data_IF_936737118308
#
_entry.id   IF_936737118308
#
_cell.length_a   1.000
_cell.length_b   1.000
_cell.length_c   1.000
_cell.angle_alpha   90.00
_cell.angle_beta   90.00
_cell.angle_gamma   90.00
#
_symmetry.space_group_name_H-M   'P 1'
#
loop_
_entity.id
_entity.type
_entity.pdbx_description
1 polymer ?
#
# COMPACT_ATOMS: atom_id res chain seq x y z
N UNK A 1 -0.14 -5.37 -6.65
CA UNK A 1 -1.00 -5.36 -5.05
C UNK A 1 -0.65 -4.08 -4.44
N UNK A 2 -1.34 -2.96 -4.40
CA UNK A 2 -0.71 -1.55 -3.30
C UNK A 2 -1.31 -2.01 -1.83
N UNK A 3 -0.40 -2.41 -1.16
CA UNK A 3 -0.67 -3.30 0.26
C UNK A 3 -0.87 -2.03 0.86
N UNK A 4 -0.81 -0.78 0.24
CA UNK A 4 -0.89 0.77 0.95
C UNK A 4 -2.41 1.01 0.47
N UNK A 5 -3.20 0.37 0.06
CA UNK A 5 -5.16 1.12 0.10
C UNK A 5 -5.38 -0.23 0.96
N UNK A 6 -5.00 -0.76 1.92
CA UNK A 6 -5.72 -1.70 3.01
C UNK A 6 -5.02 -0.82 4.76
N UNK A 7 -5.66 -1.05 5.30
CA UNK A 7 -5.52 0.20 6.23
C UNK A 7 -4.54 -0.63 7.44
N UNK A 8 -3.67 0.30 8.15
CA UNK A 8 -2.28 0.14 8.82
C UNK A 8 -2.56 -1.00 10.00
N UNK A 9 -3.69 -1.14 9.83
CA UNK A 9 -3.67 -2.40 11.04
C UNK A 9 -3.81 -3.93 10.97
N UNK A 10 -3.66 -3.70 9.49
CA UNK A 10 -3.33 -5.33 9.24
C UNK A 10 -1.29 -5.46 8.67
N UNK A 11 -0.87 -4.44 9.49
CA UNK A 11 0.71 -4.24 9.17
C UNK A 11 1.05 -4.09 10.82
N UNK A 12 2.05 -5.52 10.58
CA UNK A 12 3.09 -5.65 12.21
C UNK A 12 3.87 -4.37 12.16
N UNK A 13 4.44 -4.56 13.37
CA UNK A 13 5.06 -3.38 14.06
C UNK A 13 6.79 -3.68 13.06
N UNK A 14 6.61 -4.78 12.64
CA UNK A 14 7.97 -5.10 11.65
C UNK A 14 7.87 -4.42 10.13
N UNK A 15 6.46 -4.14 9.91
CA UNK A 15 6.26 -3.59 8.87
C UNK A 15 5.76 -2.11 9.05
N UNK A 16 5.44 -1.34 9.98
CA UNK A 16 5.53 0.11 10.56
C UNK A 16 6.97 0.82 10.03
N UNK A 17 7.60 -0.41 10.88
CA UNK A 17 9.44 0.18 11.22
C UNK A 17 9.87 0.42 9.69
N UNK A 18 9.41 -0.92 8.95
CA UNK A 18 9.89 -0.85 7.71
C UNK A 18 9.77 0.23 6.79
N UNK A 19 8.35 0.74 6.75
CA UNK A 19 8.22 1.91 6.17
C UNK A 19 8.72 3.29 6.24
N UNK A 20 8.88 3.25 7.81
CA UNK A 20 9.76 4.96 8.37
C UNK A 20 11.06 4.68 8.30
N UNK A 21 11.85 3.34 7.79
CA UNK A 21 13.25 2.96 7.81
C UNK A 21 13.41 3.81 5.70
N UNK A 22 12.58 3.40 5.37
CA UNK A 22 12.56 3.45 3.73
C UNK A 22 12.60 4.84 3.85
N UNK A 23 11.76 6.03 4.09
CA UNK A 23 11.21 7.47 4.37
C UNK A 23 12.39 8.05 4.69
N UNK A 24 13.52 7.71 6.09
CA UNK A 24 14.59 7.78 6.10
C UNK A 24 15.36 7.78 5.08
N UNK A 25 15.79 6.27 4.56
CA UNK A 25 16.60 6.05 3.76
C UNK A 25 16.40 7.08 2.36
N UNK A 26 15.62 7.08 1.97
CA UNK A 26 14.72 8.21 0.95
C UNK A 26 15.55 9.59 1.13
N UNK A 27 15.05 10.27 2.40
CA UNK A 27 15.84 11.52 3.03
C UNK A 27 17.08 11.78 2.69
N UNK A 28 17.81 10.33 2.94
CA UNK A 28 19.78 10.42 3.29
C UNK A 28 20.26 10.44 2.10
N UNK A 29 19.29 9.63 0.75
CA UNK A 29 19.68 9.41 -0.79
C UNK A 29 19.63 10.46 -1.30
N UNK A 30 18.53 11.59 -1.10
CA UNK A 30 18.46 13.29 -1.50
C UNK A 30 19.53 13.97 -0.92
N UNK A 31 19.99 14.13 0.56
CA UNK A 31 21.06 14.86 0.64
C UNK A 31 22.25 14.47 0.09
N UNK A 32 22.70 13.18 -0.11
CA UNK A 32 23.73 12.98 -0.85
C UNK A 32 23.54 12.77 -2.14
N UNK A 33 22.49 13.20 -3.29
CA UNK A 33 22.61 13.31 -4.60
C UNK A 33 22.53 15.21 -4.33
N UNK A 34 21.95 15.58 -3.70
CA UNK A 34 22.71 17.31 -3.59
C UNK A 34 24.00 17.10 -3.57
N UNK A 35 24.85 16.42 -2.62
CA UNK A 35 26.22 16.95 -2.57
C UNK A 35 26.77 16.02 -3.90
N UNK A 36 26.29 15.62 -5.01
CA UNK A 36 26.62 14.76 -6.00
C UNK A 36 26.04 15.91 -7.21
N UNK A 37 25.28 17.01 -6.59
CA UNK A 37 25.20 17.99 -7.66
C UNK A 37 23.73 17.53 -8.89
N UNK A 38 23.30 16.45 -8.31
CA UNK A 38 22.06 16.29 -8.77
C UNK A 38 20.62 16.78 -7.94
N UNK A 39 19.70 17.49 -9.01
CA UNK A 39 18.82 17.79 -8.79
C UNK A 39 17.15 17.17 -8.93
N UNK A 40 17.43 16.43 -7.63
CA UNK A 40 15.69 15.83 -7.10
C UNK A 40 14.96 17.07 -6.83
N UNK A 41 14.07 16.69 -7.07
CA UNK A 41 12.51 17.68 -6.32
C UNK A 41 12.63 17.52 -4.98
N UNK A 42 12.88 18.12 -4.35
CA UNK A 42 12.47 18.39 -2.76
C UNK A 42 11.62 18.07 -2.10
N UNK A 43 10.75 19.31 -2.83
CA UNK A 43 8.82 18.98 -2.67
C UNK A 43 8.54 17.45 -3.06
N UNK A 44 8.57 16.76 -3.50
CA UNK A 44 8.31 15.82 -3.34
C UNK A 44 8.03 14.90 -2.22
N UNK A 45 8.65 15.17 -1.45
CA UNK A 45 9.12 14.73 0.24
C UNK A 45 8.21 15.70 1.13
N UNK A 46 7.39 16.48 0.88
CA UNK A 46 6.66 17.62 1.21
C UNK A 46 5.77 17.02 2.58
N UNK A 47 5.64 17.54 3.59
CA UNK A 47 4.66 16.92 5.13
C UNK A 47 3.42 16.78 4.65
N UNK A 48 3.73 15.54 5.26
CA UNK A 48 2.16 14.62 5.57
C UNK A 48 0.83 15.54 4.62
N UNK A 49 0.30 15.64 3.54
CA UNK A 49 -0.82 15.97 3.04
C UNK A 49 -1.90 15.89 3.92
N UNK A 50 -2.29 16.82 5.06
CA UNK A 50 -3.32 16.24 5.43
C UNK A 50 -4.56 16.64 4.36
N UNK A 51 -5.85 15.59 4.90
CA UNK A 51 -7.13 15.45 4.18
C UNK A 51 -6.82 15.41 2.48
N UNK A 52 -5.59 14.34 1.84
CA UNK A 52 -5.31 13.89 0.68
C UNK A 52 -6.54 12.68 0.75
N UNK A 53 -7.28 12.59 0.34
CA UNK A 53 -8.48 11.46 -0.15
C UNK A 53 -8.24 11.01 -1.69
N UNK A 54 -7.70 9.89 -1.77
CA UNK A 54 -7.69 8.92 -2.99
C UNK A 54 -8.24 8.04 -3.22
N UNK A 55 -9.25 8.00 -4.29
CA UNK A 55 -10.53 7.36 -4.74
C UNK A 55 -10.13 6.19 -5.30
N UNK A 56 -10.55 5.35 -4.07
CA UNK A 56 -10.44 3.70 -5.01
C UNK A 56 -11.53 2.79 -5.61
N UNK A 57 -11.57 2.03 -6.57
CA UNK A 57 -13.00 1.28 -7.01
C UNK A 57 -13.07 0.35 -5.96
N UNK A 58 -14.33 -0.16 -5.32
CA UNK A 58 -14.71 -0.93 -4.80
C UNK A 58 -14.09 -2.32 -5.45
N UNK A 59 -15.09 -2.97 -6.68
CA UNK A 59 -13.76 -3.82 -7.31
C UNK A 59 -12.23 -3.83 -7.51
N UNK A 60 -11.53 -2.66 -7.39
CA UNK A 60 -9.97 -2.86 -7.17
C UNK A 60 -9.54 -3.48 -5.99
N UNK A 61 -10.26 -2.64 -4.48
CA UNK A 61 -10.34 -3.31 -3.22
C UNK A 61 -10.38 -4.88 -3.51
N UNK A 62 -11.71 -5.28 -3.72
CA UNK A 62 -11.65 -6.73 -3.87
C UNK A 62 -10.63 -7.51 -4.48
N UNK A 63 -10.29 -6.83 -5.61
CA UNK A 63 -8.84 -7.75 -6.69
C UNK A 63 -8.02 -7.67 -5.85
N UNK A 64 -7.45 -6.34 -4.97
CA UNK A 64 -6.12 -6.33 -4.44
C UNK A 64 -5.94 -7.41 -2.90
N UNK A 65 -7.45 -7.40 -2.09
CA UNK A 65 -7.78 -8.69 -0.69
C UNK A 65 -7.87 -9.93 -1.38
N UNK A 66 -8.14 -10.38 -2.78
CA UNK A 66 -7.79 -11.56 -3.51
C UNK A 66 -6.91 -11.90 -3.73
N UNK A 67 -5.66 -11.13 -4.08
CA UNK A 67 -4.20 -10.78 -4.29
C UNK A 67 -3.77 -11.52 -2.90
N UNK A 68 -3.55 -10.56 -2.23
CA UNK A 68 -3.21 -10.77 -0.53
C UNK A 68 -3.37 -12.13 0.01
N UNK A 69 -4.49 -12.14 -0.46
CA UNK A 69 -5.01 -13.69 0.61
C UNK A 69 -4.67 -15.15 -0.56
N UNK A 70 -4.33 -14.71 -1.68
CA UNK A 70 -3.33 -15.89 -2.66
C UNK A 70 -1.97 -16.21 -1.87
N UNK A 71 -1.63 -14.95 -2.08
CA UNK A 71 -0.06 -14.77 -1.46
C UNK A 71 0.49 -15.25 0.27
N UNK A 72 -0.83 -14.50 1.09
CA UNK A 72 -1.01 -15.37 2.42
C UNK A 72 -0.79 -17.00 2.70
N UNK A 73 -1.70 -17.37 1.58
CA UNK A 73 -1.98 -18.69 1.77
C UNK A 73 -0.79 -19.90 1.54
N UNK A 74 -0.17 -18.94 0.70
CA UNK A 74 1.11 -19.30 0.09
C UNK A 74 2.48 -19.33 1.55
N UNK A 75 3.11 -18.05 1.84
CA UNK A 75 3.88 -17.57 2.34
C UNK A 75 3.17 -17.67 3.89
N UNK A 76 2.60 -17.45 4.57
CA UNK A 76 1.74 -17.40 5.90
C UNK A 76 0.32 -17.89 6.16
N UNK A 77 0.68 -18.81 6.22
CA UNK A 77 -1.12 -19.58 5.97
C UNK A 77 -1.89 -19.21 7.71
N UNK A 78 -1.11 -19.26 8.70
CA UNK A 78 -1.75 -18.55 10.10
C UNK A 78 -2.20 -17.50 9.94
N UNK A 79 -1.93 -16.32 9.16
CA UNK A 79 -2.09 -14.91 8.58
C UNK A 79 -3.73 -15.62 7.88
N UNK A 80 -3.46 -16.22 6.90
CA UNK A 80 -4.74 -16.62 5.97
C UNK A 80 -5.49 -16.68 6.66
N UNK A 81 -5.66 -18.05 7.47
CA UNK A 81 -6.68 -18.16 8.53
C UNK A 81 -7.22 -17.48 9.26
N UNK A 82 -6.63 -16.35 10.12
CA UNK A 82 -6.84 -15.62 10.90
C UNK A 82 -7.80 -14.30 10.16
N UNK A 83 -7.03 -14.22 8.70
CA UNK A 83 -7.98 -12.96 7.91
C UNK A 83 -8.99 -13.49 7.59
N UNK A 84 -8.88 -15.00 6.86
CA UNK A 84 -10.09 -15.62 6.11
C UNK A 84 -11.66 -15.35 6.28
N UNK A 85 -11.78 -15.49 7.38
CA UNK A 85 -13.06 -14.86 7.98
C UNK A 85 -13.78 -13.40 7.71
N UNK A 86 -12.66 -12.62 7.30
CA UNK A 86 -13.21 -11.43 7.26
C UNK A 86 -13.81 -11.25 6.12
N UNK A 87 -15.08 -10.02 5.74
CA UNK A 87 -16.15 -10.30 5.02
C UNK A 87 -15.39 -9.82 3.72
N UNK A 88 -14.69 -8.31 4.11
CA UNK A 88 -13.81 -7.37 3.42
C UNK A 88 -12.62 -6.50 4.40
N UNK A 89 -11.74 -6.21 3.75
CA UNK A 89 -10.98 -5.16 4.20
C UNK A 89 -11.32 -3.87 4.16
N UNK A 90 -10.41 -3.64 5.87
CA UNK A 90 -10.72 -1.96 6.38
C UNK A 90 -9.67 -1.21 5.14
N UNK A 91 -10.39 0.11 4.28
CA UNK A 91 -9.76 0.39 3.46
C UNK A 91 -8.52 1.76 4.02
N UNK A 92 -7.62 2.02 3.80
CA UNK A 92 -6.52 2.96 4.49
C UNK A 92 -6.83 4.10 4.97
N UNK A 93 -7.03 5.04 5.57
CA UNK A 93 -7.85 6.24 5.99
C UNK A 93 -7.72 7.28 4.84
N UNK A 94 -6.36 7.08 4.21
CA UNK A 94 -5.71 7.97 2.82
C UNK A 94 -6.69 7.90 1.51
N UNK A 95 -8.07 6.42 1.31
CA UNK A 95 -8.41 6.23 0.27
C UNK A 95 -9.84 6.19 0.45
N UNK A 96 -11.00 6.80 0.09
CA UNK A 96 -12.40 6.46 -0.47
C UNK A 96 -12.64 6.02 -1.11
N UNK A 97 -13.64 4.52 -0.68
CA UNK A 97 -14.30 3.66 -1.53
C UNK A 97 -15.61 4.44 -2.31
N UNK A 98 -15.37 4.02 -3.77
CA UNK A 98 -16.26 4.53 -4.82
C UNK A 98 -16.82 3.36 -5.81
N UNK A 99 -17.55 3.19 -5.72
CA UNK A 99 -18.09 2.17 -6.92
C UNK A 99 -17.69 1.86 -8.26
N UNK A 100 -17.34 1.19 -8.51
CA UNK A 100 -16.49 1.03 -10.12
C UNK A 100 -15.77 -0.44 -10.12
N UNK A 101 -15.66 -0.97 -11.41
CA UNK A 101 -14.55 -2.07 -11.67
C UNK A 101 -13.10 -2.03 -11.43
N UNK A 102 -12.08 -3.21 -11.04
CA UNK A 102 -10.96 -3.02 -11.06
C UNK A 102 -10.24 -3.02 -12.22
N UNK A 103 -9.20 -1.96 -11.91
CA UNK A 103 -8.93 -0.65 -12.83
C UNK A 103 -8.15 -1.27 -14.15
N UNK A 104 -8.33 -1.08 -15.32
CA UNK A 104 -8.49 -1.92 -16.93
C UNK A 104 -6.59 -2.11 -17.12
N UNK A 105 -5.60 -1.49 -16.31
CA UNK A 105 -4.17 -2.16 -16.79
C UNK A 105 -3.81 -3.60 -15.43
N UNK A 106 -4.87 -3.57 -14.94
CA UNK A 106 -4.57 -4.78 -13.31
C UNK A 106 -4.80 -5.98 -14.59
N UNK A 107 -3.80 -7.19 -14.24
CA UNK A 107 -3.30 -8.27 -14.45
C UNK A 107 -3.65 -9.43 -14.12
N UNK A 108 -5.30 -9.66 -13.83
CA UNK A 108 -5.56 -11.09 -13.03
C UNK A 108 -4.95 -11.97 -13.87
N UNK A 109 -4.65 -12.81 -12.71
CA UNK A 109 -3.82 -14.10 -14.03
C UNK A 109 -5.39 -15.58 -13.75
N UNK A 110 -5.66 -15.05 -15.07
CA UNK A 110 -6.86 -15.48 -16.35
C UNK A 110 -6.70 -16.87 -15.44
N UNK A 111 -7.84 -17.62 -14.63
CA UNK A 111 -7.74 -19.32 -14.56
C UNK A 111 -7.71 -19.90 -15.77
#
# INVERSE_FOLDING_TARGET
>A
MRLWSLHPRYLDPQGLVALWREALLAQAVHDEAEARGYRFDRSKFAATSRGLVIPVTSGQMDYEWGHLMAKLRARNPEQHQRWGNAEAPESHPLFRICPGEVASWERPLSA
#
